data_IF_405911196306
#
_entry.id   IF_405911196306
#
_cell.length_a   1.000
_cell.length_b   1.000
_cell.length_c   1.000
_cell.angle_alpha   90.00
_cell.angle_beta   90.00
_cell.angle_gamma   90.00
#
_symmetry.space_group_name_H-M   'P 1'
#
loop_
_entity.id
_entity.type
_entity.pdbx_description
1 polymer ?
#
# COMPACT_ATOMS: atom_id res chain seq x y z
N UNK A 1 36.07 -26.20 -57.41
CA UNK A 1 34.91 -25.82 -57.72
C UNK A 1 33.77 -25.64 -56.66
N UNK A 2 34.37 -24.53 -56.22
CA UNK A 2 33.98 -23.79 -54.94
C UNK A 2 32.12 -23.68 -54.83
N UNK A 3 31.37 -23.55 -54.14
CA UNK A 3 30.11 -23.25 -53.62
C UNK A 3 29.85 -22.71 -52.58
N UNK A 4 29.87 -20.72 -52.51
CA UNK A 4 29.70 -20.29 -51.21
C UNK A 4 28.16 -20.64 -51.03
N UNK A 5 28.05 -20.45 -49.70
CA UNK A 5 26.28 -20.74 -49.41
C UNK A 5 26.20 -19.64 -48.55
N UNK A 6 25.76 -18.19 -48.39
CA UNK A 6 25.60 -17.20 -47.38
C UNK A 6 24.59 -17.70 -46.88
N UNK A 7 24.82 -17.30 -45.23
CA UNK A 7 23.72 -17.99 -44.55
C UNK A 7 23.63 -16.42 -43.45
N UNK A 8 21.94 -15.93 -43.76
CA UNK A 8 21.54 -14.76 -43.36
C UNK A 8 21.06 -15.24 -42.04
N UNK A 9 22.01 -15.23 -41.16
CA UNK A 9 21.53 -14.30 -39.69
C UNK A 9 20.54 -13.58 -39.01
N UNK A 10 18.45 -13.75 -39.24
CA UNK A 10 18.27 -13.12 -38.87
C UNK A 10 17.99 -12.91 -37.28
N UNK A 11 18.20 -11.40 -36.82
CA UNK A 11 18.17 -11.38 -35.50
C UNK A 11 17.25 -11.50 -34.85
N UNK A 12 17.31 -12.07 -33.48
CA UNK A 12 15.90 -12.68 -32.54
C UNK A 12 15.53 -11.39 -31.84
N UNK A 13 14.84 -10.77 -31.90
CA UNK A 13 13.63 -9.72 -31.27
C UNK A 13 13.76 -10.83 -29.55
N UNK A 14 14.40 -9.92 -28.60
CA UNK A 14 13.87 -10.22 -26.89
C UNK A 14 12.79 -9.56 -27.04
N UNK A 15 11.53 -10.54 -26.91
CA UNK A 15 10.39 -10.26 -26.27
C UNK A 15 10.46 -10.13 -24.69
N UNK A 16 10.40 -8.70 -24.51
CA UNK A 16 10.48 -7.72 -23.11
C UNK A 16 8.95 -8.12 -22.45
N UNK A 17 8.61 -9.22 -21.69
CA UNK A 17 7.54 -9.93 -20.94
C UNK A 17 7.31 -8.77 -19.82
N UNK A 18 6.48 -7.85 -20.24
CA UNK A 18 6.49 -7.58 -18.67
C UNK A 18 5.83 -8.50 -17.67
N UNK A 19 6.22 -8.02 -16.27
CA UNK A 19 5.51 -9.01 -14.92
C UNK A 19 3.70 -8.04 -14.61
N UNK A 20 3.01 -8.94 -15.30
CA UNK A 20 1.34 -8.31 -14.49
C UNK A 20 0.41 -7.66 -15.73
N UNK A 21 -0.49 -8.17 -16.68
CA UNK A 21 -1.25 -7.89 -17.34
C UNK A 21 -2.01 -6.73 -17.72
N UNK A 22 -1.58 -5.57 -17.22
CA UNK A 22 -2.57 -4.17 -17.13
C UNK A 22 -2.13 -3.78 -18.97
N UNK A 23 -3.07 -2.69 -19.19
CA UNK A 23 -2.98 -2.35 -20.54
C UNK A 23 -1.98 -0.97 -20.01
N UNK A 24 -0.70 -0.86 -21.01
CA UNK A 24 0.59 0.37 -20.68
C UNK A 24 -0.03 1.73 -20.64
N UNK A 25 -0.56 2.02 -19.95
CA UNK A 25 -0.24 3.93 -20.24
C UNK A 25 0.70 4.42 -20.51
N UNK A 26 0.86 5.29 -21.41
CA UNK A 26 2.31 6.24 -21.40
C UNK A 26 3.19 6.42 -20.57
N UNK A 27 4.01 5.38 -20.02
CA UNK A 27 5.03 6.05 -19.26
C UNK A 27 5.32 7.32 -18.74
N UNK A 28 5.21 7.89 -17.64
CA UNK A 28 6.47 8.79 -16.90
C UNK A 28 7.66 8.34 -16.88
N UNK A 29 8.84 9.03 -17.55
CA UNK A 29 9.62 8.86 -18.04
C UNK A 29 10.59 8.34 -16.01
N UNK A 30 9.99 9.24 -14.96
CA UNK A 30 10.67 9.22 -13.70
C UNK A 30 9.65 8.93 -12.66
N UNK A 31 9.84 9.20 -11.76
CA UNK A 31 9.00 9.79 -10.53
C UNK A 31 8.83 10.81 -10.54
N UNK A 32 9.87 11.56 -10.90
CA UNK A 32 9.66 13.15 -10.70
C UNK A 32 8.70 13.89 -12.02
N UNK A 33 8.68 13.15 -13.31
CA UNK A 33 7.55 13.12 -14.10
C UNK A 33 5.71 12.93 -13.42
N UNK A 34 6.28 11.14 -13.41
CA UNK A 34 5.01 11.31 -12.23
C UNK A 34 4.21 11.91 -11.21
N UNK A 35 5.29 12.69 -9.98
CA UNK A 35 4.83 13.61 -8.85
C UNK A 35 4.32 14.78 -9.66
N UNK A 36 4.78 15.22 -11.08
CA UNK A 36 4.34 16.35 -11.27
C UNK A 36 2.97 16.29 -11.86
N UNK A 37 2.74 15.66 -12.78
CA UNK A 37 1.51 14.94 -13.09
C UNK A 37 0.76 13.58 -12.65
N UNK A 38 0.30 13.34 -11.62
CA UNK A 38 -0.37 11.85 -11.30
C UNK A 38 -1.60 11.58 -12.05
N UNK A 39 -1.20 10.48 -12.51
CA UNK A 39 -2.49 9.76 -12.77
C UNK A 39 -3.49 8.95 -11.93
N UNK A 40 -4.74 9.31 -12.51
CA UNK A 40 -5.75 9.01 -11.09
C UNK A 40 -5.48 7.30 -10.87
N UNK A 41 -6.30 6.97 -9.71
CA UNK A 41 -5.90 5.62 -9.36
C UNK A 41 -4.87 4.85 -9.66
N UNK A 42 -4.15 5.41 -9.68
CA UNK A 42 -2.78 4.19 -10.00
C UNK A 42 -1.31 4.95 -9.04
N UNK A 43 -0.30 4.17 -8.99
CA UNK A 43 0.60 4.13 -7.95
C UNK A 43 2.26 4.04 -8.76
N UNK A 44 2.93 4.61 -8.64
CA UNK A 44 4.19 4.42 -9.33
C UNK A 44 5.38 3.34 -8.48
N UNK A 45 5.80 2.77 -8.99
CA UNK A 45 6.76 1.21 -8.66
C UNK A 45 8.13 0.96 -9.76
N UNK A 46 8.85 1.22 -9.13
CA UNK A 46 9.90 0.70 -9.86
C UNK A 46 9.83 1.49 -10.95
N UNK A 47 9.96 2.41 -11.91
CA UNK A 47 9.51 3.03 -12.89
C UNK A 47 8.36 2.65 -14.13
N UNK A 48 7.60 2.15 -12.82
CA UNK A 48 6.28 1.21 -13.67
C UNK A 48 4.92 2.14 -13.38
N UNK A 49 3.79 2.88 -13.53
CA UNK A 49 2.35 3.06 -13.35
C UNK A 49 2.02 1.91 -13.36
N UNK A 50 1.20 1.24 -12.08
CA UNK A 50 0.79 0.50 -11.94
C UNK A 50 -1.16 1.02 -11.08
N UNK A 51 -1.79 0.19 -12.02
CA UNK A 51 -3.33 0.30 -11.54
C UNK A 51 -3.25 -0.52 -10.45
N UNK A 52 -4.21 -0.10 -9.45
CA UNK A 52 -5.14 -0.98 -8.63
C UNK A 52 -6.07 -1.92 -9.22
N UNK A 53 -5.71 -2.65 -9.55
CA UNK A 53 -6.50 -3.96 -9.94
C UNK A 53 -7.87 -4.12 -9.17
N UNK A 54 -8.60 -4.58 -9.49
CA UNK A 54 -10.01 -4.85 -8.09
C UNK A 54 -10.00 -5.45 -7.44
N UNK A 55 -10.39 -5.24 -6.12
CA UNK A 55 -11.00 -5.96 -4.88
C UNK A 55 -11.76 -6.85 -5.11
N UNK A 56 -11.73 -7.86 -4.03
CA UNK A 56 -12.86 -8.75 -4.12
C UNK A 56 -14.19 -8.17 -2.76
N UNK A 57 -15.37 -8.25 -2.68
CA UNK A 57 -16.02 -7.87 -1.99
C UNK A 57 -15.24 -8.26 -0.27
N UNK A 58 -15.15 -9.40 -0.34
CA UNK A 58 -14.24 -9.58 1.26
C UNK A 58 -13.22 -8.76 1.52
N UNK A 59 -12.38 -8.18 0.84
CA UNK A 59 -11.76 -7.26 0.51
C UNK A 59 -12.01 -5.60 0.79
N UNK A 60 -13.16 -5.17 0.41
CA UNK A 60 -13.83 -3.67 0.35
C UNK A 60 -14.70 -3.65 1.72
N UNK A 61 -15.42 -4.98 2.05
CA UNK A 61 -15.92 -5.15 3.61
C UNK A 61 -14.53 -5.02 4.91
N UNK A 62 -13.40 -5.81 4.74
CA UNK A 62 -12.59 -5.63 5.72
C UNK A 62 -11.69 -4.05 5.57
N UNK A 63 -11.80 -3.60 4.48
CA UNK A 63 -11.07 -1.97 4.35
C UNK A 63 -12.29 -1.24 5.02
N UNK A 64 -13.63 -1.05 4.18
CA UNK A 64 -14.82 -0.70 5.15
C UNK A 64 -14.81 -0.43 6.93
N UNK A 65 -14.90 -1.68 7.34
CA UNK A 65 -14.44 -1.75 8.49
C UNK A 65 -13.18 -1.43 9.16
N UNK A 66 -12.67 -1.38 8.83
CA UNK A 66 -10.79 -0.94 9.54
C UNK A 66 -11.06 0.61 9.70
N UNK A 67 -11.43 1.19 8.17
CA UNK A 67 -11.80 2.58 8.12
C UNK A 67 -13.05 3.29 9.31
N UNK A 68 -14.12 2.31 9.46
CA UNK A 68 -14.88 2.65 10.20
C UNK A 68 -14.04 2.82 11.69
N UNK A 69 -13.55 1.84 12.20
CA UNK A 69 -13.35 1.86 13.30
C UNK A 69 -12.21 2.62 14.09
N UNK A 70 -10.73 2.87 12.94
CA UNK A 70 -10.27 3.89 13.03
C UNK A 70 -10.57 5.68 13.21
N UNK A 71 -11.53 5.73 12.51
CA UNK A 71 -12.23 6.92 11.87
C UNK A 71 -13.24 7.24 13.03
N UNK A 72 -13.83 6.15 13.97
CA UNK A 72 -14.93 6.31 14.98
C UNK A 72 -14.49 6.54 15.89
N UNK A 73 -12.78 6.20 16.00
CA UNK A 73 -11.84 6.18 17.64
C UNK A 73 -11.48 7.07 17.73
N UNK A 74 -10.80 7.70 16.04
CA UNK A 74 -10.15 9.15 16.02
C UNK A 74 -10.85 10.41 16.74
N UNK A 75 -12.55 10.30 16.38
CA UNK A 75 -13.51 11.03 15.98
C UNK A 75 -13.91 11.14 17.92
N UNK A 76 -14.14 9.90 18.39
CA UNK A 76 -14.49 9.92 19.64
C UNK A 76 -13.77 10.60 20.44
N UNK A 77 -12.41 10.03 20.26
CA UNK A 77 -10.93 10.57 21.48
C UNK A 77 -10.63 12.25 20.57
N UNK A 78 -11.09 12.29 19.79
CA UNK A 78 -10.87 13.91 19.80
C UNK A 78 -9.43 14.02 19.66
N UNK A 79 -9.14 12.90 18.76
CA UNK A 79 -7.33 13.01 18.19
C UNK A 79 -6.96 14.07 17.14
N UNK A 80 -8.16 14.56 16.72
CA UNK A 80 -7.74 15.11 15.20
C UNK A 80 -7.34 14.43 14.07
N UNK A 81 -7.10 14.66 13.04
CA UNK A 81 -6.58 14.79 11.72
C UNK A 81 -7.70 13.74 10.64
N UNK A 82 -7.56 12.66 10.12
CA UNK A 82 -8.64 11.80 9.42
C UNK A 82 -8.00 10.46 8.87
N UNK A 83 -8.63 9.63 8.79
CA UNK A 83 -8.70 8.15 8.53
C UNK A 83 -8.95 8.40 7.05
N UNK A 84 -8.26 7.75 6.16
CA UNK A 84 -8.66 8.20 4.74
C UNK A 84 -8.35 6.66 4.27
N UNK A 85 -8.67 6.71 2.84
CA UNK A 85 -8.89 5.19 1.62
C UNK A 85 -7.97 5.48 0.53
N UNK A 86 -7.26 4.27 0.26
CA UNK A 86 -6.74 4.47 -1.08
C UNK A 86 -5.67 5.83 -1.30
N UNK A 87 -5.64 6.71 -0.34
CA UNK A 87 -4.94 8.31 -0.28
C UNK A 87 -3.42 8.16 -0.85
N UNK A 88 -3.06 8.77 -2.01
CA UNK A 88 -1.64 8.68 -2.24
C UNK A 88 -0.61 9.03 -1.19
N UNK A 89 0.92 8.10 -0.64
CA UNK A 89 2.01 9.20 -0.59
C UNK A 89 3.00 8.33 -0.78
N UNK A 90 4.08 9.22 -0.91
CA UNK A 90 5.37 9.59 -1.56
C UNK A 90 6.11 8.01 -0.11
N UNK A 91 6.78 6.97 -0.78
CA UNK A 91 7.91 6.32 -0.41
C UNK A 91 9.04 6.31 -0.57
N UNK A 92 10.37 5.79 -0.01
CA UNK A 92 11.16 5.41 -0.78
C UNK A 92 11.58 5.05 -2.34
N UNK A 93 12.03 6.16 -2.89
CA UNK A 93 11.78 5.61 -4.47
C UNK A 93 10.41 5.40 -5.35
N UNK A 94 9.34 5.46 -4.34
CA UNK A 94 8.01 4.78 -5.10
C UNK A 94 6.46 5.59 -4.47
N UNK A 95 5.25 6.01 -5.20
CA UNK A 95 3.93 5.95 -4.42
C UNK A 95 3.37 4.86 -4.67
N UNK A 96 2.94 5.11 -3.31
CA UNK A 96 1.84 3.89 -2.89
C UNK A 96 0.48 4.28 -2.32
N UNK A 97 -0.43 3.06 -2.34
CA UNK A 97 -1.66 3.80 -1.82
C UNK A 97 -1.91 2.47 -1.31
N UNK A 98 -2.04 2.94 0.05
CA UNK A 98 -2.41 1.81 1.25
C UNK A 98 -3.66 1.84 1.32
N UNK A 99 -4.44 0.86 1.40
CA UNK A 99 -5.58 0.37 1.63
C UNK A 99 -6.49 1.39 2.74
N UNK A 100 -5.99 1.43 3.93
CA UNK A 100 -6.44 2.69 4.93
C UNK A 100 -5.37 3.11 5.61
N UNK A 101 -5.02 4.09 5.54
CA UNK A 101 -4.12 5.21 6.50
C UNK A 101 -4.95 6.51 7.53
N UNK A 102 -4.32 6.72 8.39
CA UNK A 102 -4.51 8.06 9.18
C UNK A 102 -3.34 8.65 8.87
N UNK A 103 -4.41 10.12 8.45
CA UNK A 103 -3.65 11.39 8.23
C UNK A 103 -3.58 12.56 9.65
N UNK A 104 -2.24 12.34 10.61
CA UNK A 104 -2.24 12.87 11.53
C UNK A 104 -3.05 14.16 11.53
N UNK A 105 -2.78 15.38 12.35
CA UNK A 105 -2.97 16.71 12.61
C UNK A 105 -1.70 17.32 12.35
N UNK A 106 -0.60 16.85 12.39
CA UNK A 106 0.60 17.41 12.33
C UNK A 106 0.74 17.61 10.85
N UNK A 107 0.62 16.24 10.15
CA UNK A 107 0.60 16.09 8.92
C UNK A 107 -0.36 16.99 7.72
N UNK A 108 -1.41 16.97 8.44
CA UNK A 108 -2.41 18.16 7.70
C UNK A 108 -1.64 19.83 7.95
N UNK A 109 -1.21 20.27 9.36
CA UNK A 109 -0.31 21.86 9.53
C UNK A 109 0.75 21.68 8.63
N UNK A 110 1.46 20.39 8.37
CA UNK A 110 2.54 20.84 7.66
C UNK A 110 2.59 20.97 6.18
N UNK A 111 1.48 20.11 5.14
CA UNK A 111 1.61 19.83 4.34
C UNK A 111 -0.49 20.58 3.62
N UNK A 112 -0.78 20.34 4.44
CA UNK A 112 -2.66 20.82 3.98
C UNK A 112 -3.63 19.80 3.31
N UNK A 113 -4.77 19.72 3.52
CA UNK A 113 -5.18 18.94 2.66
C UNK A 113 -5.36 18.64 1.13
N UNK A 114 -5.03 19.31 0.25
CA UNK A 114 -5.52 19.57 -0.83
C UNK A 114 -4.14 19.48 -1.76
N UNK A 115 -3.00 18.51 -1.43
CA UNK A 115 -2.06 18.05 -2.05
C UNK A 115 -2.19 16.56 -2.61
N UNK A 116 -1.79 16.51 -3.97
CA UNK A 116 -2.53 15.00 -4.49
C UNK A 116 -1.70 13.85 -4.26
N UNK A 117 -0.56 13.91 -3.91
CA UNK A 117 0.30 13.23 -3.26
C UNK A 117 0.93 13.42 -1.69
N UNK A 118 1.16 12.61 -0.34
CA UNK A 118 1.59 13.03 0.38
C UNK A 118 3.30 12.69 0.39
N UNK A 119 3.98 13.88 0.82
CA UNK A 119 5.02 13.66 0.52
C UNK A 119 6.12 12.81 1.25
N UNK A 120 5.17 11.98 2.23
CA UNK A 120 6.27 10.90 3.28
C UNK A 120 5.09 10.50 3.37
N UNK A 121 5.23 8.99 4.00
CA UNK A 121 4.44 7.78 4.21
C UNK A 121 3.06 8.49 5.54
N UNK A 122 2.26 8.00 5.66
CA UNK A 122 1.17 8.02 6.74
C UNK A 122 1.80 7.58 7.96
N UNK A 123 1.07 8.06 9.19
CA UNK A 123 1.86 7.50 10.58
C UNK A 123 1.17 6.06 10.62
N UNK A 124 0.11 6.15 10.37
CA UNK A 124 -0.80 4.48 10.85
C UNK A 124 -0.60 4.16 8.84
N UNK A 125 -0.67 2.87 8.97
CA UNK A 125 -1.40 1.96 7.73
C UNK A 125 -2.07 0.75 7.64
N UNK A 126 -2.97 0.70 7.54
CA UNK A 126 -3.42 -0.69 7.34
C UNK A 126 -3.08 -1.61 5.36
N UNK A 127 -3.17 -2.75 5.44
CA UNK A 127 -2.87 -3.20 4.40
C UNK A 127 -3.75 -4.70 4.30
N UNK A 128 -4.99 -4.85 3.77
CA UNK A 128 -5.74 -5.82 3.34
C UNK A 128 -5.36 -6.72 2.36
N UNK A 129 -4.23 -8.17 2.86
CA UNK A 129 -4.08 -9.03 1.19
C UNK A 129 -5.13 -9.26 0.65
N UNK A 130 -5.03 -9.66 -0.48
CA UNK A 130 -5.43 -9.91 -1.47
C UNK A 130 -4.91 -11.17 -1.73
N UNK A 131 -6.03 -12.20 -1.86
CA UNK A 131 -4.89 -13.71 -2.81
C UNK A 131 -4.24 -14.00 -3.76
N UNK A 132 -4.03 -12.82 -4.17
CA UNK A 132 -2.43 -12.77 -5.41
C UNK A 132 -1.50 -11.94 -5.16
N UNK A 133 -1.21 -11.58 -3.45
CA UNK A 133 -0.21 -11.01 -3.10
C UNK A 133 0.41 -11.69 -2.79
N UNK A 134 2.05 -11.73 -2.67
CA UNK A 134 3.04 -12.55 -2.11
C UNK A 134 3.37 -12.31 -0.79
N UNK A 135 2.81 -13.63 0.48
CA UNK A 135 3.75 -13.07 1.41
C UNK A 135 5.21 -12.17 1.61
N UNK A 136 6.02 -12.47 1.15
CA UNK A 136 7.33 -11.62 0.84
C UNK A 136 7.49 -9.97 0.71
N UNK A 137 6.00 -9.83 -0.06
CA UNK A 137 5.86 -8.74 -1.24
C UNK A 137 5.21 -7.77 -0.04
N UNK A 138 4.39 -8.56 0.85
CA UNK A 138 3.59 -7.62 1.67
C UNK A 138 5.09 -7.28 2.60
N UNK A 139 5.19 -7.70 3.53
CA UNK A 139 6.24 -7.41 4.01
C UNK A 139 7.18 -6.78 4.07
N UNK A 140 7.97 -6.60 2.89
CA UNK A 140 8.61 -5.56 2.37
C UNK A 140 8.59 -4.58 2.17
N UNK A 141 6.91 -4.22 1.34
CA UNK A 141 6.17 -3.44 1.66
C UNK A 141 5.48 -2.85 3.16
N UNK A 142 5.45 -3.32 3.58
CA UNK A 142 5.87 -2.82 5.60
C UNK A 142 6.62 -2.15 5.55
N UNK A 143 7.87 -2.92 5.35
CA UNK A 143 9.41 -2.11 5.83
C UNK A 143 9.41 -0.78 4.93
N UNK A 144 8.96 -0.86 3.74
CA UNK A 144 9.40 0.22 3.15
C UNK A 144 8.32 1.64 3.55
N UNK A 145 7.09 1.40 3.81
CA UNK A 145 6.30 2.14 4.84
C UNK A 145 7.18 2.85 6.49
N UNK A 146 7.27 1.46 6.86
CA UNK A 146 8.26 2.42 8.08
C UNK A 146 9.33 2.84 7.90
N UNK A 147 10.58 2.63 6.66
CA UNK A 147 11.61 3.43 5.99
C UNK A 147 11.18 4.64 5.84
N UNK A 148 9.90 5.03 5.72
CA UNK A 148 9.48 6.44 4.85
C UNK A 148 8.38 7.29 5.55
N UNK A 149 8.83 6.93 6.95
CA UNK A 149 7.66 8.01 8.09
C UNK A 149 6.35 7.16 8.84
N UNK A 150 6.45 6.22 8.47
CA UNK A 150 5.20 5.17 9.11
C UNK A 150 5.90 4.71 10.49
N UNK A 151 4.67 4.58 11.32
CA UNK A 151 5.40 4.54 13.05
C UNK A 151 4.64 3.25 13.11
N UNK A 152 3.52 2.70 12.85
CA UNK A 152 2.93 1.84 12.63
C UNK A 152 1.90 0.59 11.52
N UNK A 153 2.26 -0.16 11.14
CA UNK A 153 2.01 -0.81 9.81
C UNK A 153 0.52 -2.03 10.60
N UNK A 154 -0.28 -2.05 9.95
CA UNK A 154 -1.18 -3.36 9.96
C UNK A 154 -1.46 -4.07 8.74
N UNK A 155 -1.12 -5.55 8.77
CA UNK A 155 -1.22 -6.52 8.04
C UNK A 155 -2.16 -7.11 8.25
N UNK A 156 -3.49 -7.29 7.24
CA UNK A 156 -4.49 -7.82 7.33
C UNK A 156 -5.09 -8.73 6.47
N UNK A 157 -5.04 -10.59 7.12
CA UNK A 157 -4.40 -11.91 6.47
C UNK A 157 -6.34 -12.40 6.52
N UNK A 158 -7.06 -12.34 5.64
CA UNK A 158 -8.28 -12.36 5.51
C UNK A 158 -8.41 -14.06 5.46
N UNK A 159 -7.35 -14.88 4.90
CA UNK A 159 -7.53 -16.45 4.33
C UNK A 159 -7.19 -17.05 6.05
N UNK A 160 -5.81 -16.57 6.94
CA UNK A 160 -6.06 -17.20 7.56
C UNK A 160 -6.11 -16.84 9.03
N UNK A 161 -7.15 -15.70 8.90
CA UNK A 161 -7.75 -15.07 9.54
C UNK A 161 -7.19 -14.46 10.86
N UNK A 162 -5.70 -13.41 10.15
CA UNK A 162 -4.89 -12.99 11.63
C UNK A 162 -4.74 -11.44 10.97
N UNK A 163 -3.81 -10.77 11.83
CA UNK A 163 -3.82 -9.81 11.80
C UNK A 163 -1.80 -9.45 12.04
N UNK A 164 -1.22 -8.90 11.75
CA UNK A 164 0.14 -8.45 11.66
C UNK A 164 0.25 -7.26 12.56
N UNK A 165 0.73 -6.74 13.02
CA UNK A 165 1.14 -5.26 13.48
C UNK A 165 2.33 -5.51 13.40
N UNK A 166 3.02 -4.09 12.90
CA UNK A 166 4.27 -4.09 12.63
C UNK A 166 5.07 -2.53 13.25
N UNK A 167 5.43 -2.16 14.14
CA UNK A 167 6.24 -1.03 14.42
C UNK A 167 8.07 -1.15 14.24
N UNK A 168 8.88 0.00 14.15
CA UNK A 168 10.06 0.08 14.51
C UNK A 168 10.22 -1.26 15.76
N UNK A 169 9.95 -1.26 16.66
CA UNK A 169 10.43 -1.54 17.80
C UNK A 169 9.85 -3.39 18.34
N UNK A 170 8.52 -3.18 17.50
CA UNK A 170 7.20 -4.84 17.85
C UNK A 170 6.72 -5.09 16.48
N UNK A 171 6.56 -6.85 16.68
CA UNK A 171 6.33 -7.41 15.79
C UNK A 171 4.97 -8.84 16.92
N UNK A 172 4.22 -7.76 16.05
CA UNK A 172 2.82 -8.92 16.44
C UNK A 172 2.16 -9.85 15.56
N UNK A 173 1.69 -10.95 16.06
CA UNK A 173 1.15 -11.75 14.70
C UNK A 173 -0.45 -12.10 15.82
N UNK A 174 -1.43 -12.28 15.65
CA UNK A 174 -2.80 -11.88 16.13
C UNK A 174 -3.76 -12.99 15.77
N UNK A 175 -3.92 -14.07 15.83
CA UNK A 175 -5.35 -15.07 15.46
C UNK A 175 -6.65 -14.41 15.46
N UNK A 176 -7.69 -14.98 15.12
CA UNK A 176 -9.12 -14.38 14.97
C UNK A 176 -9.40 -13.76 16.80
N UNK A 177 -8.80 -15.18 17.31
CA UNK A 177 -9.64 -14.89 19.49
C UNK A 177 -8.65 -13.83 19.87
N UNK A 178 -7.70 -13.33 19.16
CA UNK A 178 -6.96 -12.14 20.16
C UNK A 178 -7.61 -10.66 19.59
N UNK A 179 -6.63 -9.84 20.74
CA UNK A 179 -7.26 -8.47 20.48
C UNK A 179 -6.04 -7.77 19.42
N UNK A 180 -6.60 -7.10 18.46
CA UNK A 180 -5.60 -6.25 17.81
C UNK A 180 -5.76 -4.89 18.54
N UNK A 181 -4.21 -4.21 19.25
CA UNK A 181 -4.37 -2.92 19.82
C UNK A 181 -3.15 -2.23 19.05
N UNK A 182 -3.73 -0.74 18.97
CA UNK A 182 -2.78 0.01 18.45
C UNK A 182 -1.20 0.12 19.25
N UNK A 183 0.20 0.38 18.97
CA UNK A 183 0.99 0.36 19.31
C UNK A 183 1.51 1.50 19.91
N UNK A 184 1.43 2.10 18.92
CA UNK A 184 2.01 4.12 18.98
C UNK A 184 1.37 5.13 18.86
N UNK A 185 0.18 5.07 17.33
CA UNK A 185 -0.31 5.72 16.89
C UNK A 185 -1.89 6.53 17.65
N UNK A 186 -3.03 5.12 17.66
CA UNK A 186 -4.14 5.16 18.35
C UNK A 186 -3.70 4.62 19.71
N UNK A 187 -3.95 5.66 20.64
CA UNK A 187 -3.60 4.96 21.97
C UNK A 187 -4.78 4.62 22.81
N UNK A 188 -4.86 3.46 23.26
CA UNK A 188 -6.02 2.79 23.53
C UNK A 188 -7.01 2.08 22.67
N UNK A 189 -6.62 2.31 21.40
CA UNK A 189 -7.46 1.40 20.39
C UNK A 189 -7.49 -0.02 19.96
N UNK A 190 -8.11 -0.60 20.63
CA UNK A 190 -8.49 -1.94 20.39
C UNK A 190 -9.95 -2.46 19.62
N UNK A 191 -9.34 -3.51 18.72
CA UNK A 191 -10.17 -4.22 18.26
C UNK A 191 -10.20 -5.63 18.06
N UNK A 192 -11.18 -6.69 18.35
CA UNK A 192 -11.07 -8.16 18.00
C UNK A 192 -10.58 -8.73 17.01
N UNK A 193 -9.78 -8.85 16.73
CA UNK A 193 -9.79 -9.97 15.08
C UNK A 193 -10.96 -10.47 14.40
N UNK A 194 -11.49 -11.24 15.17
CA UNK A 194 -12.51 -11.89 14.56
C UNK A 194 -13.77 -10.43 13.88
N UNK A 195 -13.81 -9.53 14.95
CA UNK A 195 -14.92 -8.87 14.52
C UNK A 195 -14.03 -7.47 13.13
N UNK A 196 -12.95 -7.68 13.35
CA UNK A 196 -12.60 -6.97 11.68
C UNK A 196 -12.37 -7.74 10.79
N UNK A 197 -12.77 -9.43 10.96
CA UNK A 197 -12.76 -9.88 9.83
C UNK A 197 -13.77 -10.55 9.75
N UNK A 198 -15.26 -10.37 10.42
CA UNK A 198 -16.42 -11.07 10.45
C UNK A 198 -17.17 -10.28 9.31
#
# INVERSE_FOLDING_TARGET
MEREVDGHCSGSGSSNRSPNGGAGLALPKTLADYLANPVAQTKWVDGYIVEKVGQTLGHAKIQTRLLIRWAGYVEHQQLGGMVLVEAPCQTTGRVRRPDVAYLSPDLIRQFGEDIPILPQSYPLIGEILSPTDSGEDIFLKAQEYLSSGTLEVWLVFPKSKSVFIQTQDCHLWLTEQETAKSQVVLPGFEIQVADLLS
#
